data_IF_610296417899
#
_entry.id   IF_610296417899
#
_cell.length_a   1.000
_cell.length_b   1.000
_cell.length_c   1.000
_cell.angle_alpha   90.00
_cell.angle_beta   90.00
_cell.angle_gamma   90.00
#
_symmetry.space_group_name_H-M   'P 1'
#
loop_
_entity.id
_entity.type
_entity.pdbx_description
1 polymer ?
#
# COMPACT_ATOMS: atom_id res chain seq x y z
N UNK A 1 19.81 22.97 -1.69
CA UNK A 1 19.85 21.35 -1.93
C UNK A 1 20.45 20.22 -0.82
N UNK A 2 20.11 19.72 -0.13
CA UNK A 2 20.80 18.58 1.10
C UNK A 2 21.36 17.24 0.40
N UNK A 3 20.84 16.97 -1.10
CA UNK A 3 21.58 15.93 -1.68
C UNK A 3 22.91 15.98 -1.76
N UNK A 4 23.76 14.77 -1.64
CA UNK A 4 24.69 14.57 -1.41
C UNK A 4 25.75 14.34 -2.87
N UNK A 5 25.08 12.75 -3.13
CA UNK A 5 25.65 12.10 -4.62
C UNK A 5 24.52 12.67 -5.84
N UNK A 6 23.10 11.92 -5.78
CA UNK A 6 22.68 11.58 -6.99
C UNK A 6 21.31 11.86 -6.73
N UNK A 7 20.15 11.97 -7.38
CA UNK A 7 18.79 11.84 -7.08
C UNK A 7 18.55 10.30 -7.45
N UNK A 8 17.07 9.59 -7.08
CA UNK A 8 16.97 8.27 -7.60
C UNK A 8 15.68 8.69 -7.80
N UNK A 9 14.44 9.19 -8.83
CA UNK A 9 13.16 9.26 -9.42
C UNK A 9 12.67 8.26 -10.44
N UNK A 10 10.97 8.55 -9.84
CA UNK A 10 10.28 7.35 -10.72
C UNK A 10 10.19 8.19 -11.88
N UNK A 11 10.48 7.37 -13.44
CA UNK A 11 10.85 7.83 -14.57
C UNK A 11 9.45 7.41 -15.15
N UNK A 12 8.62 6.96 -14.85
CA UNK A 12 7.35 6.64 -15.72
C UNK A 12 6.38 7.25 -15.36
N UNK A 13 6.48 8.43 -14.41
CA UNK A 13 5.40 9.52 -14.53
C UNK A 13 6.05 10.40 -15.50
N UNK A 14 5.32 11.40 -16.27
CA UNK A 14 5.51 12.50 -16.76
C UNK A 14 5.61 13.49 -16.20
N UNK A 15 4.83 13.92 -14.77
CA UNK A 15 4.93 15.04 -13.98
C UNK A 15 6.44 15.06 -13.24
N UNK A 16 6.57 13.86 -12.94
CA UNK A 16 8.35 13.59 -12.31
C UNK A 16 9.43 13.97 -13.65
N UNK A 17 9.43 13.57 -14.64
CA UNK A 17 10.46 13.97 -15.40
C UNK A 17 10.05 15.18 -16.11
N UNK A 18 9.10 16.40 -15.66
CA UNK A 18 8.86 17.63 -16.32
C UNK A 18 9.69 18.30 -14.95
N UNK A 19 9.62 17.88 -13.93
CA UNK A 19 10.44 18.23 -13.00
C UNK A 19 11.70 19.07 -13.28
N UNK A 20 12.01 20.05 -12.86
CA UNK A 20 13.08 20.48 -12.62
C UNK A 20 14.01 20.42 -11.63
N UNK A 21 15.06 19.32 -11.85
CA UNK A 21 16.23 19.48 -10.69
C UNK A 21 17.61 19.85 -10.48
N UNK A 22 18.10 20.01 -9.90
CA UNK A 22 19.58 20.91 -9.37
C UNK A 22 20.22 20.33 -10.44
N UNK A 23 20.53 20.97 -11.52
CA UNK A 23 21.44 20.42 -12.31
C UNK A 23 22.83 20.31 -11.85
N UNK A 24 23.42 20.61 -10.91
CA UNK A 24 24.51 20.24 -9.51
C UNK A 24 24.81 18.73 -9.87
N UNK A 25 23.37 17.71 -9.41
CA UNK A 25 23.62 16.48 -9.48
C UNK A 25 23.14 15.47 -10.96
N UNK A 26 23.36 14.22 -10.40
CA UNK A 26 22.86 13.44 -11.51
C UNK A 26 21.49 12.67 -11.13
N UNK A 27 20.60 12.74 -11.75
CA UNK A 27 19.25 12.31 -11.44
C UNK A 27 19.69 10.87 -12.40
N UNK A 28 19.17 10.12 -11.44
CA UNK A 28 18.74 8.34 -12.39
C UNK A 28 17.38 8.31 -12.47
N UNK A 29 16.94 7.69 -13.18
CA UNK A 29 15.24 7.45 -13.50
C UNK A 29 15.29 6.16 -13.19
N UNK A 30 14.28 5.88 -12.54
CA UNK A 30 13.69 4.59 -12.36
C UNK A 30 12.62 4.11 -12.84
N UNK A 31 12.35 2.88 -13.30
CA UNK A 31 11.01 2.32 -14.30
C UNK A 31 11.00 0.71 -14.73
N UNK A 32 10.01 1.16 -16.16
CA UNK A 32 9.84 -0.10 -16.68
C UNK A 32 10.11 1.01 -18.11
N UNK A 33 10.15 2.12 -18.11
CA UNK A 33 10.58 2.22 -20.02
C UNK A 33 11.96 2.39 -20.32
N UNK A 34 12.55 2.64 -21.72
CA UNK A 34 13.50 2.07 -22.36
C UNK A 34 14.20 3.01 -22.12
N UNK A 35 13.81 4.30 -21.58
CA UNK A 35 14.50 5.98 -21.35
C UNK A 35 15.09 5.68 -19.95
N UNK A 36 14.83 4.44 -19.02
CA UNK A 36 14.93 4.41 -17.76
C UNK A 36 16.42 4.06 -17.60
N UNK A 37 17.36 4.79 -16.55
CA UNK A 37 18.86 4.56 -16.27
C UNK A 37 18.44 3.26 -15.29
N UNK A 38 17.70 2.92 -14.41
CA UNK A 38 17.46 1.39 -13.60
C UNK A 38 16.32 0.73 -14.45
N UNK A 39 16.54 0.18 -14.90
CA UNK A 39 15.16 -0.42 -16.25
C UNK A 39 15.09 -2.09 -15.49
N UNK A 40 13.36 -2.07 -15.18
CA UNK A 40 13.26 -3.55 -15.29
C UNK A 40 12.44 -4.29 -16.43
N UNK A 41 13.11 -5.12 -17.09
CA UNK A 41 12.51 -5.96 -18.27
C UNK A 41 12.43 -7.22 -17.79
N UNK A 42 11.38 -7.63 -19.08
CA UNK A 42 10.85 -9.62 -18.61
C UNK A 42 10.62 -9.87 -17.50
N UNK A 43 9.39 -8.90 -16.66
CA UNK A 43 8.92 -8.97 -15.55
C UNK A 43 8.16 -9.99 -15.53
N UNK A 44 7.92 -11.39 -14.79
CA UNK A 44 7.13 -12.38 -14.68
C UNK A 44 6.77 -12.26 -13.10
N UNK A 45 4.98 -12.23 -12.57
CA UNK A 45 4.55 -12.12 -11.95
C UNK A 45 3.49 -13.27 -11.60
N UNK A 46 3.82 -13.77 -10.54
CA UNK A 46 2.17 -14.95 -10.42
C UNK A 46 2.09 -14.38 -8.80
N UNK A 47 0.91 -14.40 -8.19
CA UNK A 47 0.25 -14.60 -6.48
C UNK A 47 1.16 -14.68 -5.72
N UNK A 48 2.57 -14.77 -5.61
CA UNK A 48 3.53 -14.49 -4.46
C UNK A 48 4.67 -14.04 -5.02
N UNK A 49 5.31 -14.34 -6.21
CA UNK A 49 6.42 -13.97 -6.31
C UNK A 49 6.62 -12.86 -7.64
N UNK A 50 7.97 -12.55 -7.74
CA UNK A 50 8.16 -11.93 -9.13
C UNK A 50 9.52 -12.18 -9.46
N UNK A 51 9.80 -12.27 -10.33
CA UNK A 51 11.23 -11.73 -11.21
C UNK A 51 11.39 -11.06 -12.30
N UNK A 52 12.59 -10.26 -12.42
CA UNK A 52 12.89 -9.68 -13.68
C UNK A 52 14.25 -9.21 -13.92
N UNK A 53 14.45 -8.95 -15.40
CA UNK A 53 16.45 -8.74 -15.37
C UNK A 53 16.31 -6.74 -15.20
N UNK A 54 17.30 -6.46 -14.93
CA UNK A 54 17.06 -5.48 -14.09
C UNK A 54 18.91 -4.71 -15.15
N UNK A 55 18.64 -3.61 -16.04
CA UNK A 55 19.10 -2.66 -16.34
C UNK A 55 19.80 -1.59 -15.75
N UNK A 56 21.03 -1.51 -15.46
CA UNK A 56 21.96 -0.03 -14.89
C UNK A 56 22.29 0.68 -16.05
N UNK A 57 21.82 1.73 -16.50
CA UNK A 57 22.51 3.07 -17.69
C UNK A 57 22.99 1.85 -19.09
N UNK A 58 21.57 1.54 -18.96
CA UNK A 58 21.85 0.32 -20.56
C UNK A 58 22.52 -1.17 -20.15
N UNK A 59 22.92 -1.30 -19.30
CA UNK A 59 23.91 -2.54 -19.20
C UNK A 59 22.61 -3.26 -18.18
N UNK A 60 22.85 -5.14 -18.44
CA UNK A 60 22.34 -5.83 -17.70
C UNK A 60 23.27 -5.98 -16.33
N UNK A 61 22.73 -5.47 -15.36
CA UNK A 61 23.45 -5.56 -14.01
C UNK A 61 23.08 -7.21 -13.36
N UNK A 62 22.05 -7.75 -13.50
CA UNK A 62 21.27 -9.32 -13.05
C UNK A 62 19.96 -9.10 -13.24
N UNK A 63 19.93 -10.88 -12.71
CA UNK A 63 18.41 -11.23 -12.52
C UNK A 63 17.74 -10.93 -11.23
N UNK A 64 17.05 -10.57 -10.99
CA UNK A 64 16.45 -10.74 -9.43
C UNK A 64 15.17 -10.81 -9.36
N UNK A 65 14.98 -11.54 -8.06
CA UNK A 65 13.59 -12.69 -7.50
C UNK A 65 13.14 -11.77 -6.33
N UNK A 66 11.94 -11.96 -6.73
CA UNK A 66 11.05 -10.96 -5.26
C UNK A 66 10.26 -12.07 -4.75
N UNK A 67 10.82 -12.27 -3.41
CA UNK A 67 9.61 -13.12 -2.61
C UNK A 67 8.52 -12.66 -1.91
N UNK A 68 7.88 -11.56 -3.13
CA UNK A 68 6.81 -10.98 -3.27
C UNK A 68 6.25 -10.74 -4.37
N UNK A 69 4.89 -10.22 -4.53
CA UNK A 69 3.91 -10.07 -5.78
C UNK A 69 3.46 -7.95 -5.77
N UNK A 70 3.50 -7.47 -6.97
CA UNK A 70 3.34 -6.27 -6.99
C UNK A 70 3.87 -5.47 -7.60
N UNK A 71 3.00 -4.66 -8.81
CA UNK A 71 3.33 -3.75 -9.34
C UNK A 71 4.62 -2.54 -8.86
N UNK A 72 3.66 -2.17 -7.82
CA UNK A 72 4.57 -1.09 -6.43
C UNK A 72 5.22 -1.34 -5.61
N UNK A 73 5.42 -2.75 -5.45
CA UNK A 73 6.83 -3.69 -4.75
C UNK A 73 7.65 -3.59 -6.33
N UNK A 74 7.41 -4.08 -6.95
CA UNK A 74 8.24 -3.73 -7.78
C UNK A 74 9.27 -2.39 -8.16
N UNK A 75 8.44 -1.38 -8.17
CA UNK A 75 8.96 0.01 -8.52
C UNK A 75 9.50 0.54 -6.60
N UNK A 76 9.46 -0.35 -6.09
CA UNK A 76 9.36 0.22 -4.59
C UNK A 76 11.01 -0.27 -4.60
N UNK A 77 11.11 -1.71 -5.22
CA UNK A 77 12.61 -2.54 -5.02
C UNK A 77 13.56 -1.85 -6.20
N UNK A 78 13.06 -1.40 -7.51
CA UNK A 78 14.03 -1.14 -8.77
C UNK A 78 14.64 0.39 -7.80
N UNK A 79 14.05 1.52 -7.17
CA UNK A 79 14.68 2.57 -6.30
C UNK A 79 15.49 1.47 -5.42
N UNK A 80 15.62 1.30 -4.73
CA UNK A 80 16.19 0.22 -3.61
C UNK A 80 17.22 -0.19 -3.91
N UNK A 81 17.47 -1.15 -5.37
CA UNK A 81 17.96 -1.54 -5.98
C UNK A 81 19.26 -0.31 -6.59
N UNK A 82 18.63 0.46 -7.00
CA UNK A 82 19.27 1.50 -7.71
C UNK A 82 20.34 2.32 -6.81
N UNK A 83 19.78 2.84 -5.56
CA UNK A 83 20.33 3.05 -4.20
C UNK A 83 21.62 2.33 -3.81
N UNK A 84 20.94 1.15 -4.00
CA UNK A 84 22.65 0.07 -3.51
C UNK A 84 23.39 0.07 -4.69
N UNK A 85 23.50 0.19 -6.03
CA UNK A 85 24.26 0.40 -7.06
C UNK A 85 25.13 1.58 -7.09
N UNK A 86 24.33 2.79 -6.63
CA UNK A 86 25.14 3.92 -6.21
C UNK A 86 26.10 4.22 -5.04
N UNK A 87 25.23 3.36 -3.91
CA UNK A 87 26.59 3.32 -2.87
C UNK A 87 27.34 2.33 -3.39
N UNK A 88 27.51 2.09 -4.26
CA UNK A 88 28.78 0.46 -4.56
C UNK A 88 28.50 -0.87 -4.39
N UNK A 89 28.01 -1.24 -3.97
CA UNK A 89 27.11 -2.71 -3.18
C UNK A 89 27.10 -3.49 -4.23
N UNK A 90 28.23 -4.61 -4.40
CA UNK A 90 28.20 -5.57 -5.11
C UNK A 90 26.31 -6.43 -5.60
N UNK A 91 26.64 -6.79 -6.73
CA UNK A 91 24.85 -7.81 -7.10
C UNK A 91 24.95 -8.87 -6.27
N UNK A 92 25.83 -9.50 -5.29
CA UNK A 92 25.19 -10.42 -4.75
C UNK A 92 24.67 -9.82 -3.49
N UNK A 93 25.20 -8.48 -2.58
CA UNK A 93 25.14 -8.45 -1.81
C UNK A 93 23.42 -7.60 -1.50
N UNK A 94 23.00 -6.92 -2.79
CA UNK A 94 21.57 -6.40 -3.89
C UNK A 94 20.74 -7.48 -3.49
N UNK A 95 20.67 -8.42 -4.01
CA UNK A 95 20.32 -9.75 -4.50
C UNK A 95 20.05 -10.45 -2.88
N UNK A 96 20.81 -10.77 -2.18
CA UNK A 96 20.65 -11.39 -0.57
C UNK A 96 19.42 -10.29 0.26
N UNK A 97 19.95 -9.36 -0.18
CA UNK A 97 19.13 -8.08 0.60
C UNK A 97 17.68 -8.08 0.17
N UNK A 98 17.37 -7.82 -0.91
CA UNK A 98 16.06 -7.98 -1.72
C UNK A 98 15.36 -9.14 -1.34
N UNK A 99 16.16 -10.41 -1.52
CA UNK A 99 15.45 -11.74 -0.94
C UNK A 99 15.60 -12.39 -0.30
N UNK A 100 15.96 -11.85 1.19
CA UNK A 100 15.52 -11.85 2.35
C UNK A 100 14.50 -11.15 2.85
N UNK A 101 13.97 -9.98 2.21
CA UNK A 101 13.35 -8.95 2.29
C UNK A 101 11.56 -10.03 2.78
N UNK A 102 11.04 -9.44 3.90
CA UNK A 102 9.79 -10.20 3.91
C UNK A 102 8.68 -9.36 4.19
N UNK A 103 8.77 -7.83 3.75
CA UNK A 103 7.74 -7.11 3.92
C UNK A 103 8.23 -5.97 5.31
N UNK A 104 6.92 -5.01 4.81
CA UNK A 104 6.87 -4.19 5.76
C UNK A 104 5.88 -4.42 6.48
N UNK A 105 5.99 -4.30 7.90
CA UNK A 105 4.58 -4.06 8.80
C UNK A 105 3.68 -3.40 8.51
N UNK A 106 2.41 -3.87 8.18
CA UNK A 106 0.99 -3.18 7.61
C UNK A 106 1.12 -2.56 6.25
N UNK A 107 1.97 -3.59 5.63
CA UNK A 107 1.69 -3.02 3.80
C UNK A 107 1.43 -5.14 3.37
N UNK A 108 0.12 -5.09 3.48
CA UNK A 108 -0.48 -6.44 2.86
C UNK A 108 -0.09 -7.84 3.57
N UNK A 109 -0.21 -7.10 5.06
CA UNK A 109 0.23 -8.27 5.61
C UNK A 109 -0.79 -9.46 5.73
N UNK A 110 -0.86 -10.30 5.26
CA UNK A 110 -2.07 -11.57 4.95
C UNK A 110 -1.75 -12.94 6.34
N UNK A 111 -2.61 -12.89 7.26
CA UNK A 111 -2.81 -13.97 7.87
C UNK A 111 -3.94 -14.86 7.89
N UNK A 112 -3.91 -15.98 8.09
CA UNK A 112 -5.62 -16.86 8.18
C UNK A 112 -5.88 -17.28 9.53
N UNK A 113 -7.16 -17.23 9.30
CA UNK A 113 -7.50 -17.69 10.90
C UNK A 113 -9.14 -18.15 10.59
N UNK A 114 -9.16 -19.43 10.94
CA UNK A 114 -10.42 -20.30 11.12
C UNK A 114 -11.21 -19.78 10.10
N UNK A 115 -11.30 -19.96 8.70
CA UNK A 115 -11.55 -19.43 7.70
C UNK A 115 -11.59 -18.54 7.36
N UNK A 116 -11.32 -17.34 7.59
CA UNK A 116 -11.19 -15.58 7.44
C UNK A 116 -10.02 -15.45 7.24
N UNK A 117 -10.10 -14.68 6.55
CA UNK A 117 -8.77 -13.82 6.03
C UNK A 117 -8.66 -12.71 6.44
N UNK A 118 -7.21 -12.11 6.97
CA UNK A 118 -7.34 -10.59 8.16
C UNK A 118 -5.95 -10.54 7.29
N UNK A 119 -6.17 -8.84 6.56
CA UNK A 119 -4.82 -8.44 6.06
C UNK A 119 -5.00 -6.30 6.43
N UNK A 120 -3.93 -6.83 7.13
CA UNK A 120 -3.18 -5.35 7.52
C UNK A 120 -2.35 -4.81 7.10
N UNK A 121 -2.79 -3.25 6.32
CA UNK A 121 -2.19 -2.15 5.47
C UNK A 121 -2.37 -0.63 5.84
N UNK A 122 -1.11 -0.15 5.43
CA UNK A 122 -1.19 1.49 5.95
C UNK A 122 -1.93 2.05 5.02
N UNK A 123 -2.70 1.76 3.82
CA UNK A 123 -3.48 2.34 2.90
C UNK A 123 -4.06 3.47 3.53
N UNK A 124 -3.86 5.23 3.09
CA UNK A 124 -4.77 5.67 3.99
C UNK A 124 -4.46 7.39 2.96
N UNK A 125 -4.75 7.16 1.58
CA UNK A 125 -4.82 7.93 0.66
C UNK A 125 -5.61 7.34 -0.25
N UNK A 126 -6.94 7.86 -1.10
CA UNK A 126 -7.73 7.26 -2.18
C UNK A 126 -6.90 6.01 -2.97
N UNK A 127 -6.10 6.37 -3.75
CA UNK A 127 -5.03 5.93 -4.67
C UNK A 127 -4.54 5.08 -3.82
N UNK A 128 -3.87 4.77 -2.38
CA UNK A 128 -3.10 3.32 -2.20
C UNK A 128 -4.61 2.84 -2.33
N UNK A 129 -6.02 3.34 -1.29
CA UNK A 129 -7.05 2.43 -0.75
C UNK A 129 -7.71 1.30 -2.16
N UNK A 130 -7.47 2.31 -2.93
CA UNK A 130 -7.92 1.47 -4.25
C UNK A 130 -6.93 0.54 -4.76
N UNK A 131 -5.83 0.52 -4.70
CA UNK A 131 -4.91 -0.42 -4.99
C UNK A 131 -5.05 -1.79 -4.42
N UNK A 132 -5.31 -1.33 -3.06
CA UNK A 132 -5.23 -2.29 -1.79
C UNK A 132 -6.23 -3.08 -2.01
N UNK A 133 -7.39 -2.18 -2.19
CA UNK A 133 -8.89 -3.20 -2.72
C UNK A 133 -8.79 -4.09 -3.93
N UNK A 134 -8.48 -3.63 -4.59
CA UNK A 134 -8.17 -4.44 -5.97
C UNK A 134 -7.12 -5.50 -6.12
N UNK A 135 -5.96 -5.68 -5.41
CA UNK A 135 -5.04 -6.59 -5.41
C UNK A 135 -5.88 -7.43 -3.92
N UNK A 136 -6.80 -7.07 -2.74
CA UNK A 136 -7.30 -7.97 -2.09
C UNK A 136 -8.41 -9.36 -3.21
N UNK A 137 -8.92 -8.40 -4.02
CA UNK A 137 -9.81 -9.09 -5.19
C UNK A 137 -9.40 -9.90 -5.67
N UNK A 138 -8.43 -9.55 -6.63
CA UNK A 138 -7.66 -10.24 -7.07
C UNK A 138 -7.01 -11.23 -6.40
N UNK A 139 -6.44 -11.40 -5.07
CA UNK A 139 -5.60 -12.35 -4.77
C UNK A 139 -7.05 -13.54 -3.92
N UNK A 140 -8.50 -13.05 -3.49
CA UNK A 140 -9.27 -13.72 -2.82
C UNK A 140 -10.80 -13.57 -4.08
N UNK A 141 -10.57 -13.81 -4.99
CA UNK A 141 -11.73 -13.55 -5.89
C UNK A 141 -13.18 -14.25 -5.18
N UNK A 142 -13.23 -15.42 -4.76
CA UNK A 142 -14.33 -15.89 -4.29
C UNK A 142 -14.77 -15.63 -3.01
N UNK A 143 -14.53 -14.72 -2.21
CA UNK A 143 -14.77 -14.38 -0.75
C UNK A 143 -15.39 -13.16 -0.80
N UNK A 144 -16.03 -12.86 0.21
CA UNK A 144 -16.34 -11.79 0.19
C UNK A 144 -15.70 -10.73 1.07
N UNK A 145 -15.27 -9.61 0.45
CA UNK A 145 -14.41 -8.34 1.16
C UNK A 145 -15.31 -8.00 1.87
N UNK A 146 -14.49 -7.20 3.18
CA UNK A 146 -15.12 -6.88 4.49
C UNK A 146 -13.88 -5.74 4.39
N UNK A 147 -14.27 -4.56 4.13
CA UNK A 147 -13.34 -3.23 4.24
C UNK A 147 -13.06 -2.88 5.77
N UNK A 148 -12.43 -2.75 6.44
CA UNK A 148 -12.20 -1.75 7.89
C UNK A 148 -11.61 -0.40 7.32
N UNK A 149 -12.38 0.74 7.30
CA UNK A 149 -11.36 2.02 7.37
C UNK A 149 -11.32 3.15 7.86
N UNK A 150 -10.13 3.46 8.59
CA UNK A 150 -10.04 4.58 10.01
C UNK A 150 -9.34 5.53 9.16
N UNK A 151 -10.22 6.71 8.38
CA UNK A 151 -9.12 7.83 7.49
C UNK A 151 -8.13 8.33 8.93
N UNK A 152 -7.27 9.46 8.33
CA UNK A 152 -6.62 9.93 8.70
C UNK A 152 -6.80 11.49 8.26
N UNK A 153 -6.66 12.42 8.72
CA UNK A 153 -6.84 14.25 8.91
C UNK A 153 -7.98 14.51 7.87
N UNK A 154 -8.92 14.80 8.80
CA UNK A 154 -10.59 15.44 8.56
C UNK A 154 -10.29 16.65 7.35
N UNK A 155 -9.35 16.91 6.82
CA UNK A 155 -8.90 17.99 5.52
C UNK A 155 -8.81 17.26 4.61
N UNK A 156 -7.89 15.83 4.74
CA UNK A 156 -7.76 14.97 3.98
C UNK A 156 -9.11 14.09 3.12
N UNK A 157 -10.00 13.72 4.21
CA UNK A 157 -11.53 13.33 3.71
C UNK A 157 -12.01 13.86 3.16
N UNK A 158 -12.64 15.58 3.38
CA UNK A 158 -12.84 16.79 3.15
C UNK A 158 -12.75 16.99 1.42
N UNK A 159 -11.36 17.04 1.28
CA UNK A 159 -10.76 16.94 -0.07
C UNK A 159 -11.02 15.67 -1.27
N UNK A 160 -10.86 14.76 -0.56
CA UNK A 160 -11.01 13.80 -1.25
C UNK A 160 -12.17 12.70 -1.13
N UNK A 161 -13.13 13.27 -0.36
CA UNK A 161 -14.34 12.44 -0.16
C UNK A 161 -14.76 11.18 -1.34
N UNK A 162 -15.08 12.21 -2.29
CA UNK A 162 -15.64 11.18 -3.22
C UNK A 162 -14.57 10.26 -4.54
N UNK A 163 -13.03 10.65 -3.86
CA UNK A 163 -12.23 9.54 -4.38
C UNK A 163 -12.56 8.33 -3.31
N UNK A 164 -12.52 8.42 -2.39
CA UNK A 164 -12.65 7.45 -1.44
C UNK A 164 -13.83 6.80 -1.76
N UNK A 165 -14.90 7.53 -1.54
CA UNK A 165 -16.26 6.97 -1.97
C UNK A 165 -16.01 5.70 -3.05
N UNK A 166 -15.68 6.29 -4.00
CA UNK A 166 -15.46 5.91 -5.58
C UNK A 166 -14.39 4.47 -5.34
N UNK A 167 -13.69 4.06 -4.32
CA UNK A 167 -12.59 3.40 -4.34
C UNK A 167 -12.97 2.18 -3.19
N UNK A 168 -13.93 3.11 -2.05
CA UNK A 168 -14.18 2.03 -1.12
C UNK A 168 -15.58 1.12 -1.73
N UNK A 169 -16.53 1.75 -2.21
CA UNK A 169 -17.35 1.39 -2.64
C UNK A 169 -17.23 -0.14 -3.74
N UNK A 170 -16.14 -0.48 -3.71
CA UNK A 170 -16.13 -1.37 -4.72
C UNK A 170 -15.63 -2.95 -3.45
N UNK A 171 -15.61 -2.52 -2.39
CA UNK A 171 -15.72 -3.45 -1.40
C UNK A 171 -17.63 -4.09 -1.66
N UNK A 172 -17.40 -5.53 -0.97
CA UNK A 172 -18.67 -5.92 -0.89
C UNK A 172 -19.69 -5.47 0.69
N UNK A 173 -18.80 -5.01 1.54
CA UNK A 173 -18.96 -4.03 2.52
C UNK A 173 -18.01 -3.23 3.13
N UNK A 174 -18.08 -1.94 3.77
CA UNK A 174 -17.45 -1.09 4.45
C UNK A 174 -17.59 -0.52 5.71
N UNK A 175 -16.74 -0.98 6.61
CA UNK A 175 -17.20 -0.30 7.84
C UNK A 175 -15.75 0.85 8.34
N UNK A 176 -16.28 1.85 8.54
CA UNK A 176 -16.14 2.59 8.79
C UNK A 176 -15.62 3.13 10.15
N UNK A 177 -14.38 3.70 11.24
CA UNK A 177 -14.31 3.98 12.13
C UNK A 177 -13.14 5.81 12.50
N UNK A 178 -14.41 6.61 13.06
CA UNK A 178 -14.22 7.61 13.39
C UNK A 178 -12.89 8.35 13.04
N UNK A 179 -12.74 9.56 13.11
CA UNK A 179 -11.42 10.58 13.94
C UNK A 179 -11.49 10.59 15.06
N UNK A 180 -10.25 9.83 15.48
CA UNK A 180 -10.22 9.56 17.18
C UNK A 180 -9.00 10.37 17.99
N UNK A 181 -8.17 11.04 16.78
CA UNK A 181 -6.98 11.43 17.50
C UNK A 181 -6.99 13.00 17.66
N UNK A 182 -6.44 13.67 18.25
CA UNK A 182 -6.50 14.95 18.81
C UNK A 182 -5.90 15.90 17.23
N UNK A 183 -5.09 15.05 16.67
CA UNK A 183 -4.12 15.56 15.17
C UNK A 183 -4.96 15.20 13.91
N UNK A 184 -6.26 14.84 14.18
CA UNK A 184 -7.12 14.36 13.01
C UNK A 184 -7.89 16.09 13.24
N UNK A 185 -8.31 16.32 14.29
CA UNK A 185 -9.23 17.48 14.66
C UNK A 185 -8.66 19.03 14.56
N UNK A 186 -7.07 19.07 14.45
CA UNK A 186 -6.23 19.90 14.36
C UNK A 186 -6.31 20.71 13.16
N UNK A 187 -6.69 19.96 12.10
CA UNK A 187 -6.62 20.99 10.79
C UNK A 187 -7.56 22.17 10.67
N UNK A 188 -8.82 22.11 11.86
CA UNK A 188 -9.52 23.62 11.83
C UNK A 188 -10.93 23.02 10.85
N UNK A 189 -11.00 21.49 10.21
CA UNK A 189 -11.83 20.96 9.54
C UNK A 189 -13.11 20.81 10.49
N UNK A 190 -14.55 20.51 10.65
CA UNK A 190 -15.21 20.49 11.60
C UNK A 190 -16.02 19.66 9.94
N UNK A 191 -15.43 18.22 10.30
CA UNK A 191 -16.46 17.18 9.74
C UNK A 191 -16.49 15.85 10.63
N UNK A 192 -16.95 15.28 10.80
CA UNK A 192 -17.03 13.53 11.25
C UNK A 192 -17.35 12.54 10.47
N UNK A 193 -17.17 11.02 10.51
CA UNK A 193 -17.17 10.46 9.58
C UNK A 193 -18.42 10.20 8.94
N UNK A 194 -19.92 10.58 9.41
CA UNK A 194 -20.76 10.32 8.53
C UNK A 194 -20.50 11.47 7.55
N UNK A 195 -19.89 12.23 6.96
CA UNK A 195 -19.54 13.19 5.93
C UNK A 195 -19.04 11.98 5.18
N UNK A 196 -18.28 11.01 5.31
CA UNK A 196 -17.78 10.20 4.42
C UNK A 196 -18.43 9.01 3.96
N UNK A 197 -19.42 8.99 5.29
CA UNK A 197 -20.48 7.43 5.41
C UNK A 197 -21.56 7.90 4.51
N UNK A 198 -22.46 8.96 4.69
CA UNK A 198 -23.25 9.25 3.51
C UNK A 198 -23.37 9.73 1.67
N UNK A 199 -21.87 9.05 1.56
CA UNK A 199 -21.13 9.14 0.00
C UNK A 199 -21.00 7.34 -0.28
N UNK A 200 -20.57 6.72 0.95
CA UNK A 200 -20.41 5.35 0.60
C UNK A 200 -22.13 4.32 0.63
N UNK A 201 -22.83 3.90 0.16
CA UNK A 201 -23.89 3.21 -0.18
C UNK A 201 -23.55 1.95 0.78
N UNK A 202 -24.38 1.64 1.72
CA UNK A 202 -24.13 0.59 2.98
C UNK A 202 -22.86 0.04 3.14
N UNK A 203 -22.54 1.55 3.52
CA UNK A 203 -21.11 1.56 4.81
C UNK A 203 -22.10 1.53 6.63
N UNK A 204 -21.01 1.06 7.44
CA UNK A 204 -21.95 1.35 8.82
C UNK A 204 -20.25 1.76 9.20
N UNK A 205 -21.03 3.25 9.97
CA UNK A 205 -19.77 3.12 11.11
C UNK A 205 -19.52 2.48 12.30
N UNK A 206 -18.64 1.83 12.78
CA UNK A 206 -17.89 1.26 13.67
C UNK A 206 -17.16 1.55 15.16
N UNK A 207 -18.68 1.26 16.05
CA UNK A 207 -17.34 2.00 17.33
C UNK A 207 -15.80 0.99 17.79
N UNK A 208 -15.09 1.88 17.99
CA UNK A 208 -13.37 1.41 18.25
C UNK A 208 -13.45 0.84 19.29
N UNK A 209 -13.88 -0.32 19.75
CA UNK A 209 -13.70 -1.10 21.35
C UNK A 209 -14.51 -2.65 21.28
N UNK A 210 -14.80 -3.19 21.99
CA UNK A 210 -15.36 -4.68 21.55
C UNK A 210 -16.28 -4.77 21.27
N UNK A 211 -17.81 -3.83 21.18
CA UNK A 211 -18.64 -3.96 20.52
C UNK A 211 -18.29 -3.47 19.06
N UNK A 212 -17.54 -3.30 18.61
CA UNK A 212 -17.04 -3.00 17.08
C UNK A 212 -16.58 -4.64 17.22
N UNK A 213 -15.90 -5.11 17.56
CA UNK A 213 -14.94 -6.73 16.86
C UNK A 213 -16.47 -7.70 17.36
N UNK A 214 -17.53 -7.54 18.14
CA UNK A 214 -18.37 -8.24 18.01
C UNK A 214 -19.50 -8.16 16.72
N UNK A 215 -19.49 -6.90 16.32
CA UNK A 215 -20.37 -6.72 15.21
C UNK A 215 -19.11 -7.19 13.73
N UNK A 216 -17.98 -7.42 13.84
CA UNK A 216 -17.13 -7.95 12.78
C UNK A 216 -17.48 -9.18 12.66
N UNK A 217 -17.33 -9.97 14.03
CA UNK A 217 -17.09 -11.15 14.18
C UNK A 217 -18.44 -12.16 13.49
N UNK A 218 -19.57 -11.19 13.36
CA UNK A 218 -20.73 -11.92 12.57
C UNK A 218 -20.36 -12.02 11.08
N UNK A 219 -19.36 -11.09 10.47
CA UNK A 219 -19.20 -11.83 9.44
C UNK A 219 -18.14 -12.75 8.94
N UNK A 220 -18.47 -14.15 8.31
CA UNK A 220 -17.66 -15.66 8.27
C UNK A 220 -17.16 -15.73 6.78
N UNK A 221 -16.35 -16.12 6.71
CA UNK A 221 -15.54 -16.52 5.47
C UNK A 221 -15.37 -15.52 4.51
N UNK A 222 -15.16 -14.50 5.18
CA UNK A 222 -14.38 -13.75 4.24
C UNK A 222 -13.28 -13.12 4.23
N UNK A 223 -12.55 -12.27 3.51
CA UNK A 223 -11.76 -11.25 3.63
C UNK A 223 -11.64 -9.81 4.45
N UNK A 224 -11.49 -9.68 5.84
CA UNK A 224 -11.07 -8.83 6.31
C UNK A 224 -10.04 -8.07 5.48
N UNK A 225 -10.12 -6.87 5.79
CA UNK A 225 -9.19 -6.07 4.66
C UNK A 225 -9.19 -4.46 6.30
N UNK A 226 -8.24 -4.30 6.82
CA UNK A 226 -8.10 -3.63 7.74
C UNK A 226 -6.78 -2.14 7.19
N UNK A 227 -8.00 -1.03 7.08
CA UNK A 227 -6.49 0.31 6.14
C UNK A 227 -6.82 1.30 7.20
N UNK A 228 -5.29 1.57 7.60
CA UNK A 228 -4.79 2.64 8.35
C UNK A 228 -3.80 3.40 8.58
N UNK A 229 -3.13 4.61 8.11
CA UNK A 229 -2.17 5.13 8.65
C UNK A 229 -2.50 5.07 10.60
N UNK A 230 -3.21 4.58 11.30
CA UNK A 230 -2.93 4.30 12.33
C UNK A 230 -2.99 3.22 12.74
N UNK A 231 -2.86 2.70 14.11
CA UNK A 231 -2.44 0.56 14.08
C UNK A 231 -4.37 0.71 14.38
N UNK A 232 -5.13 0.43 13.78
CA UNK A 232 -6.22 -0.53 13.77
C UNK A 232 -6.75 -2.17 14.11
N UNK A 233 -5.27 -2.72 13.98
CA UNK A 233 -5.12 -4.78 13.87
C UNK A 233 -5.81 -4.71 15.01
N UNK A 234 -5.27 -3.98 16.28
CA UNK A 234 -5.80 -4.70 17.26
C UNK A 234 -7.60 -5.10 17.10
N UNK A 235 -8.05 -4.60 16.52
CA UNK A 235 -9.54 -5.14 16.18
C UNK A 235 -9.38 -6.63 15.19
N UNK A 236 -8.50 -6.73 14.80
CA UNK A 236 -8.87 -7.98 13.98
C UNK A 236 -8.36 -9.09 14.98
N UNK A 237 -7.32 -9.05 16.14
CA UNK A 237 -6.91 -9.48 17.22
C UNK A 237 -8.43 -10.13 17.86
N UNK A 238 -8.91 -8.86 18.25
CA UNK A 238 -10.47 -9.24 19.15
C UNK A 238 -10.97 -9.81 18.62
N UNK A 239 -11.38 -10.07 17.51
CA UNK A 239 -11.83 -11.15 16.52
C UNK A 239 -12.06 -12.56 16.51
N UNK A 240 -10.20 -12.39 16.24
CA UNK A 240 -9.37 -13.47 15.97
C UNK A 240 -10.10 -14.43 17.71
N UNK A 241 -10.07 -13.85 18.54
CA UNK A 241 -10.20 -13.91 20.07
C UNK A 241 -11.38 -14.60 20.34
N UNK A 242 -12.43 -13.81 19.87
CA UNK A 242 -14.09 -14.37 19.80
C UNK A 242 -14.49 -15.52 19.00
N UNK A 243 -13.12 -16.07 18.20
CA UNK A 243 -13.68 -17.04 17.84
C UNK A 243 -13.17 -18.13 17.96
N UNK A 244 -12.87 -18.56 18.81
CA UNK A 244 -11.71 -20.18 19.62
C UNK A 244 -13.12 -20.34 20.18
#
# INVERSE_FOLDING_TARGET
SHVSKALVVFGDDEETRSCHFDQTKKVYYYGLNDNDDIQATNVIEDSKHMEFDLYFENKLFGHFNLPFAGHHLLLNSLASIGIGILEGMSFEDIEKGISNFHGVKRRFVVEEHNGNIYIDDYAHHPTEVGVTIDTAKKRFPDQKLVVIFKPHRASRVLYFADDFAKELSKADKVYLLDFTSIDDKQDGTNIDIHYLQDKIPNSIVLPENDEGALILDKEKKAVFLFMSSKDIYWLANKVKDLDK
#
